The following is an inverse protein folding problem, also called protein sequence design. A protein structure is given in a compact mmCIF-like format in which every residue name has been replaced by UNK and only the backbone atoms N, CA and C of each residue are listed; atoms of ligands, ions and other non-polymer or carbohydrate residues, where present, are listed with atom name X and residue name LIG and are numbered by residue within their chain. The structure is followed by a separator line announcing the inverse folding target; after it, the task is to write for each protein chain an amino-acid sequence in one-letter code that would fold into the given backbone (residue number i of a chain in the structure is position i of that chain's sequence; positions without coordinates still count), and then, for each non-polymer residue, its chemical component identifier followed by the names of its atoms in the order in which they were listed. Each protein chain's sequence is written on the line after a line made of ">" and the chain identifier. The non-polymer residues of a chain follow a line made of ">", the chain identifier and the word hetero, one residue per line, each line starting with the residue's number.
data_IF_864194130848
#
_entry.id   IF_864194130848
#
_cell.length_a   1.000
_cell.length_b   1.000
_cell.length_c   1.000
_cell.angle_alpha   90.00
_cell.angle_beta   90.00
_cell.angle_gamma   90.00
#
_symmetry.space_group_name_H-M   'P 1'
#
loop_
_entity.id
_entity.type
_entity.pdbx_description
1 polymer ?
#
# COMPACT_ATOMS: atom_id res chain seq x y z
N UNK A 1 -9.41 -2.15 -32.29
CA UNK A 1 -10.41 -3.18 -31.33
C UNK A 1 -11.10 -2.70 -30.21
N UNK A 2 -12.72 -2.40 -30.47
CA UNK A 2 -13.17 -1.80 -29.61
C UNK A 2 -13.76 -2.70 -28.85
N UNK A 3 -13.73 -2.52 -27.31
CA UNK A 3 -14.29 -3.65 -26.39
C UNK A 3 -15.69 -2.91 -26.23
N UNK A 4 -17.13 -3.84 -26.11
CA UNK A 4 -17.85 -2.52 -25.27
C UNK A 4 -17.63 -2.90 -23.54
N UNK A 5 -17.72 -1.79 -22.44
CA UNK A 5 -17.40 -1.93 -21.35
C UNK A 5 -17.59 -3.22 -20.91
N UNK A 6 -19.12 -3.59 -20.52
CA UNK A 6 -19.28 -4.52 -20.22
C UNK A 6 -18.75 -5.80 -20.26
N UNK A 7 -17.88 -5.85 -21.39
CA UNK A 7 -16.74 -7.26 -21.54
C UNK A 7 -15.44 -6.91 -21.39
N UNK A 8 -15.09 -5.98 -20.41
CA UNK A 8 -13.87 -5.21 -20.37
C UNK A 8 -13.56 -6.02 -19.13
N UNK A 9 -11.90 -7.24 -19.22
CA UNK A 9 -11.58 -8.09 -18.51
C UNK A 9 -10.93 -6.86 -17.09
N UNK A 10 -11.09 -7.45 -15.86
CA UNK A 10 -10.61 -6.59 -14.81
C UNK A 10 -8.71 -6.16 -15.27
N UNK A 11 -8.25 -7.39 -16.11
CA UNK A 11 -7.00 -7.38 -16.01
C UNK A 11 -6.61 -7.57 -17.54
N UNK A 12 -6.18 -6.25 -18.14
CA UNK A 12 -5.63 -6.35 -19.38
C UNK A 12 -3.84 -7.00 -19.92
N UNK A 13 -3.51 -7.30 -20.80
CA UNK A 13 -1.85 -7.24 -20.98
C UNK A 13 -1.58 -7.28 -22.43
N UNK A 14 -0.72 -5.77 -22.75
CA UNK A 14 -0.57 -5.85 -24.15
C UNK A 14 0.59 -6.56 -23.91
N UNK A 15 1.12 -6.89 -25.09
CA UNK A 15 2.51 -7.67 -25.61
C UNK A 15 3.02 -6.66 -27.00
N UNK A 16 4.27 -6.34 -26.75
CA UNK A 16 4.71 -5.50 -28.13
C UNK A 16 5.81 -6.17 -28.34
N UNK A 17 5.47 -6.59 -30.01
CA UNK A 17 6.65 -7.78 -30.28
C UNK A 17 7.69 -6.82 -31.31
N UNK A 18 9.07 -6.61 -31.33
CA UNK A 18 9.81 -6.14 -31.74
C UNK A 18 10.57 -6.49 -33.06
N UNK A 19 10.15 -6.18 -34.14
CA UNK A 19 10.66 -7.44 -35.41
C UNK A 19 9.90 -8.14 -35.75
N UNK A 20 10.48 -9.31 -36.73
CA UNK A 20 9.54 -10.51 -37.30
C UNK A 20 9.43 -11.49 -36.07
N UNK A 21 9.76 -11.52 -35.40
CA UNK A 21 9.84 -12.78 -34.28
C UNK A 21 8.41 -12.72 -33.20
N UNK A 22 7.43 -14.13 -33.80
CA UNK A 22 6.33 -14.64 -33.36
C UNK A 22 6.24 -14.22 -32.17
N UNK A 23 5.60 -13.32 -31.56
CA UNK A 23 5.74 -13.20 -29.78
C UNK A 23 5.68 -14.83 -29.23
N UNK A 24 6.71 -15.04 -27.71
CA UNK A 24 6.96 -15.90 -27.64
C UNK A 24 5.25 -16.79 -26.77
N UNK A 25 5.15 -17.99 -26.91
CA UNK A 25 4.29 -18.68 -25.99
C UNK A 25 3.83 -18.19 -24.39
N UNK A 26 2.87 -17.41 -24.41
CA UNK A 26 2.71 -16.73 -22.97
C UNK A 26 2.78 -18.21 -21.50
N UNK A 27 3.24 -18.11 -21.27
CA UNK A 27 3.26 -18.75 -19.87
C UNK A 27 1.93 -17.93 -19.00
N UNK A 28 1.20 -18.90 -18.76
CA UNK A 28 0.62 -18.21 -17.97
C UNK A 28 0.42 -17.12 -16.60
N UNK A 29 -0.31 -16.15 -16.65
CA UNK A 29 0.43 -15.36 -15.63
C UNK A 29 0.49 -15.42 -14.08
N UNK A 30 1.47 -15.62 -13.45
CA UNK A 30 1.38 -16.30 -12.31
C UNK A 30 0.00 -15.39 -12.06
N UNK A 31 -0.55 -16.55 -10.90
CA UNK A 31 -2.07 -16.55 -9.97
C UNK A 31 -1.24 -15.43 -9.05
N UNK A 32 -2.01 -14.01 -9.10
CA UNK A 32 -1.99 -13.28 -8.47
C UNK A 32 -2.12 -13.78 -6.68
N UNK A 33 -0.96 -14.13 -6.12
CA UNK A 33 -0.91 -14.41 -5.03
C UNK A 33 -2.07 -14.41 -3.76
N UNK A 34 -3.57 -15.09 -3.72
CA UNK A 34 -4.28 -15.10 -2.93
C UNK A 34 -3.42 -13.90 -1.86
N UNK A 35 -3.94 -12.61 -1.69
CA UNK A 35 -3.04 -11.67 -0.75
C UNK A 35 -1.83 -12.25 0.52
N UNK A 36 -0.61 -12.54 0.43
CA UNK A 36 -0.49 -12.20 1.80
C UNK A 36 -0.62 -11.49 2.65
N UNK A 37 -1.23 -12.28 4.07
CA UNK A 37 -1.16 -11.26 5.15
C UNK A 37 -0.17 -10.81 5.84
N UNK A 38 0.36 -9.79 5.43
CA UNK A 38 1.39 -8.82 5.98
C UNK A 38 1.26 -8.41 7.32
N UNK A 39 2.21 -9.39 8.11
CA UNK A 39 1.95 -8.89 9.47
C UNK A 39 2.88 -7.63 9.43
N UNK A 40 2.44 -6.28 9.47
CA UNK A 40 3.69 -5.31 9.84
C UNK A 40 4.52 -5.80 11.35
N UNK A 41 5.63 -6.03 11.11
CA UNK A 41 6.61 -6.63 12.17
C UNK A 41 6.71 -5.41 12.98
N UNK A 42 7.26 -5.73 14.58
CA UNK A 42 7.70 -4.70 14.93
C UNK A 42 8.92 -3.49 14.58
N UNK A 43 9.72 -3.97 13.26
CA UNK A 43 10.73 -3.56 12.47
C UNK A 43 9.88 -2.28 11.69
N UNK A 44 8.68 -2.71 11.05
CA UNK A 44 7.96 -2.23 10.50
C UNK A 44 7.01 -1.10 11.05
N UNK A 45 7.08 -0.88 12.23
CA UNK A 45 6.27 -0.11 13.29
C UNK A 45 7.38 1.09 13.83
N UNK A 46 8.45 0.73 13.91
CA UNK A 46 10.10 1.10 14.58
C UNK A 46 10.59 2.67 13.64
N UNK A 47 9.72 2.09 12.03
CA UNK A 47 9.99 3.07 10.94
C UNK A 47 9.56 4.26 11.24
N UNK A 48 8.20 4.33 11.87
CA UNK A 48 7.43 5.50 12.31
C UNK A 48 7.99 6.63 13.12
N UNK A 49 8.71 5.82 14.27
CA UNK A 49 9.97 7.14 15.19
C UNK A 49 10.30 8.26 14.24
N UNK A 50 10.45 8.41 12.52
CA UNK A 50 11.21 9.30 11.94
C UNK A 50 9.91 10.00 10.77
N UNK A 51 8.57 9.60 11.35
CA UNK A 51 7.46 10.50 10.50
C UNK A 51 6.66 11.82 11.04
N UNK A 52 5.97 12.67 10.84
CA UNK A 52 5.09 13.66 11.54
C UNK A 52 4.23 12.60 12.11
N UNK A 53 3.75 13.27 13.44
CA UNK A 53 2.61 13.03 14.43
C UNK A 53 1.69 11.75 13.85
N UNK A 54 1.42 12.84 12.47
CA UNK A 54 -0.32 12.42 12.21
C UNK A 54 -0.03 11.36 10.97
N UNK A 55 1.06 11.30 10.12
CA UNK A 55 0.84 10.65 9.51
C UNK A 55 1.30 9.04 10.00
N UNK A 56 2.01 9.10 10.81
CA UNK A 56 2.36 7.73 11.91
C UNK A 56 1.02 7.81 12.70
N UNK A 57 -0.22 8.24 12.92
CA UNK A 57 -0.91 7.97 13.58
C UNK A 57 -1.95 6.81 12.37
N UNK A 58 -2.05 7.75 11.18
CA UNK A 58 -2.75 7.13 10.08
C UNK A 58 -2.29 6.24 9.72
N UNK A 59 -0.97 5.59 9.81
CA UNK A 59 -0.52 4.28 9.60
C UNK A 59 -1.20 3.29 10.68
N UNK A 60 -0.58 3.75 11.80
CA UNK A 60 -1.12 2.49 12.39
C UNK A 60 -2.85 2.50 12.32
N UNK A 61 -3.83 3.39 12.22
CA UNK A 61 -4.81 3.09 12.29
C UNK A 61 -5.37 2.46 10.95
N UNK A 62 -4.84 2.51 9.58
CA UNK A 62 -4.85 1.96 8.77
C UNK A 62 -4.08 0.37 8.83
N UNK A 63 -3.30 -0.19 9.30
CA UNK A 63 -2.80 -1.33 10.09
C UNK A 63 -3.95 -2.28 10.44
N UNK A 64 -4.10 -1.16 11.72
CA UNK A 64 -5.71 -1.69 12.79
C UNK A 64 -6.65 -2.51 11.02
N UNK A 65 -6.70 -1.11 10.50
CA UNK A 65 -7.96 -1.39 9.49
C UNK A 65 -7.77 -2.61 8.68
N UNK A 66 -6.44 -2.58 8.10
CA UNK A 66 -5.64 -3.52 7.14
C UNK A 66 -6.80 -5.15 7.46
N UNK A 67 -5.88 -5.25 9.30
CA UNK A 67 -6.05 -6.75 9.46
C UNK A 67 -7.57 -7.19 9.78
N UNK A 68 -8.86 -6.11 9.97
CA UNK A 68 -10.10 -6.37 10.04
C UNK A 68 -11.00 -6.63 8.53
N UNK A 69 -9.93 -5.94 7.53
CA UNK A 69 -10.19 -6.00 6.27
C UNK A 69 -10.09 -7.10 5.43
N UNK A 70 -8.90 -7.83 6.23
CA UNK A 70 -8.61 -9.35 5.50
C UNK A 70 -9.21 -9.70 6.56
N UNK A 71 -9.53 -10.40 7.69
CA UNK A 71 -10.35 -11.15 8.29
C UNK A 71 -12.02 -11.21 7.92
N UNK A 72 -12.29 -9.94 7.65
CA UNK A 72 -13.88 -9.64 6.84
C UNK A 72 -13.77 -10.48 5.59
N UNK A 73 -12.52 -11.15 5.18
CA UNK A 73 -12.64 -11.56 3.23
C UNK A 73 -12.68 -10.59 2.49
N UNK A 74 -12.35 -9.22 2.24
CA UNK A 74 -12.46 -8.12 2.11
C UNK A 74 -11.39 -8.03 1.33
N UNK A 75 -9.97 -8.32 1.73
CA UNK A 75 -8.28 -8.10 0.97
C UNK A 75 -8.03 -7.96 -0.36
N UNK A 76 -9.04 -8.74 -1.31
CA UNK A 76 -8.73 -8.39 -2.40
C UNK A 76 -8.96 -7.19 -2.86
N UNK A 77 -9.61 -5.96 -2.22
CA UNK A 77 -10.53 -4.79 -3.02
C UNK A 77 -9.34 -4.43 -3.22
N UNK A 78 -9.80 -2.65 -4.01
CA UNK A 78 -9.11 -1.87 -4.27
C UNK A 78 -8.49 -1.23 -2.98
N UNK A 79 -8.65 -0.84 -1.69
CA UNK A 79 -8.59 -0.03 -0.94
C UNK A 79 -7.56 -1.02 0.20
N UNK A 80 -8.24 -2.09 0.05
CA UNK A 80 -6.95 -3.39 0.48
C UNK A 80 -5.51 -3.08 0.41
N UNK A 81 -5.79 -3.47 -1.61
CA UNK A 81 -4.04 -2.84 -1.83
C UNK A 81 -3.59 -2.34 -1.87
N UNK A 82 -4.34 -0.95 -1.68
CA UNK A 82 -3.85 0.27 -1.27
C UNK A 82 -3.20 0.49 0.67
N UNK A 83 -3.89 -0.08 1.20
CA UNK A 83 -3.21 -0.01 2.31
C UNK A 83 -2.15 -0.57 2.64
N UNK A 84 -1.92 -2.50 2.07
CA UNK A 84 -0.77 -3.02 1.72
C UNK A 84 0.31 -2.37 1.28
N UNK A 85 -0.21 -1.43 0.25
CA UNK A 85 0.80 -0.56 -0.48
C UNK A 85 1.82 0.34 0.54
N UNK A 86 0.54 1.05 1.08
CA UNK A 86 1.08 2.21 2.53
C UNK A 86 1.88 1.53 3.18
N UNK A 87 1.76 0.33 3.55
CA UNK A 87 2.26 -0.70 4.81
C UNK A 87 3.62 -1.09 4.16
N UNK A 88 3.74 -1.65 3.19
CA UNK A 88 4.90 -2.28 2.30
C UNK A 88 6.42 -0.53 2.23
N UNK A 89 5.15 0.55 1.15
CA UNK A 89 6.57 1.35 1.36
C UNK A 89 6.92 1.44 3.37
N UNK A 90 6.39 2.23 4.19
CA UNK A 90 6.88 2.32 5.19
C UNK A 90 7.93 1.17 5.83
N UNK A 91 7.48 -0.62 5.65
CA UNK A 91 8.88 -1.50 6.11
C UNK A 91 9.88 -1.11 5.35
N UNK A 92 9.40 -0.66 3.99
CA UNK A 92 10.81 -0.48 3.35
C UNK A 92 12.01 0.27 3.37
N UNK A 93 10.80 1.69 3.97
CA UNK A 93 11.83 2.39 4.29
C UNK A 93 12.63 2.61 5.72
N UNK A 94 12.33 1.54 6.47
CA UNK A 94 12.74 0.90 7.76
C UNK A 94 13.60 0.13 7.40
N UNK A 95 13.81 -1.09 6.53
CA UNK A 95 15.18 -1.78 6.01
C UNK A 95 15.79 -1.15 5.34
N UNK A 96 15.69 0.08 4.54
CA UNK A 96 16.40 0.72 4.65
C UNK A 96 17.53 1.79 5.31
N UNK A 97 16.67 2.31 6.07
CA UNK A 97 17.33 2.73 7.50
C UNK A 97 18.57 2.34 8.18
N UNK A 98 17.91 0.63 8.45
CA UNK A 98 19.09 -0.50 9.03
C UNK A 98 19.99 -0.70 8.38
N UNK A 99 19.57 -1.29 6.86
CA UNK A 99 20.62 -1.33 6.11
C UNK A 99 21.96 -0.73 6.01
N UNK A 100 21.69 1.20 6.20
CA UNK A 100 22.44 1.82 6.07
C UNK A 100 23.19 2.24 7.05
N UNK A 101 22.60 1.84 8.61
CA UNK A 101 23.21 1.71 10.09
C UNK A 101 24.36 1.08 10.02
N UNK A 102 23.97 -0.27 9.42
CA UNK A 102 24.77 -1.98 9.50
C UNK A 102 25.32 -1.83 8.30
N UNK A 103 25.76 -0.36 7.74
CA UNK A 103 26.83 -0.09 6.79
C UNK A 103 26.56 -1.47 5.10
N UNK A 104 25.32 -1.89 4.83
CA UNK A 104 25.27 -2.91 4.17
C UNK A 104 24.03 -2.17 2.66
N UNK A 105 23.90 -0.38 2.97
CA UNK A 105 23.58 0.44 2.09
C UNK A 105 25.07 1.37 2.37
N UNK A 106 25.37 1.55 1.40
CA UNK A 106 25.99 2.65 0.91
C UNK A 106 25.37 4.25 1.08
N UNK A 107 25.77 5.06 1.71
CA UNK A 107 25.05 6.57 1.39
C UNK A 107 25.46 7.20 0.14
N UNK A 108 24.48 8.22 -0.17
CA UNK A 108 25.00 8.88 -1.65
C UNK A 108 26.43 9.91 -1.20
N UNK A 109 26.98 10.09 -2.06
CA UNK A 109 28.36 10.77 -1.88
C UNK A 109 27.78 12.32 -1.87
N UNK A 110 26.66 12.91 -1.78
CA UNK A 110 27.02 14.35 -1.91
C UNK A 110 25.66 14.39 -0.42
N UNK A 111 25.60 14.88 0.75
CA UNK A 111 25.01 14.77 1.63
C UNK A 111 23.25 15.65 1.48
N UNK A 112 23.71 16.42 0.54
CA UNK A 112 22.10 16.94 0.22
C UNK A 112 21.20 16.47 -0.60
N UNK A 113 21.96 15.04 -1.87
CA UNK A 113 21.20 14.06 -2.33
C UNK A 113 20.39 13.20 -1.36
N UNK A 114 21.55 12.75 -0.74
CA UNK A 114 21.40 11.70 0.87
C UNK A 114 19.78 12.33 1.44
N UNK A 115 19.76 13.38 2.08
CA UNK A 115 18.80 13.91 2.48
C UNK A 115 17.49 14.38 1.64
N UNK A 116 17.52 14.16 0.53
CA UNK A 116 16.85 14.37 -0.23
C UNK A 116 15.81 13.06 -1.09
N UNK A 117 16.96 12.24 -0.78
CA UNK A 117 16.43 10.66 -1.27
C UNK A 117 15.58 10.72 -0.03
N UNK A 118 16.08 10.21 1.19
CA UNK A 118 15.64 10.46 2.55
C UNK A 118 14.20 10.70 2.85
N UNK A 119 14.35 12.57 2.76
CA UNK A 119 12.83 12.72 2.66
C UNK A 119 11.61 12.22 1.42
N UNK A 120 12.08 12.00 0.45
CA UNK A 120 11.17 11.73 -0.58
C UNK A 120 10.66 10.11 -0.32
N UNK A 121 11.34 9.21 0.39
CA UNK A 121 10.98 8.11 0.76
C UNK A 121 9.60 8.18 2.07
N UNK A 122 9.73 9.27 2.40
CA UNK A 122 9.24 9.18 3.97
C UNK A 122 7.83 10.17 3.33
N UNK A 123 8.14 11.13 2.58
CA UNK A 123 6.98 12.11 1.87
C UNK A 123 6.07 11.50 0.87
N UNK A 124 6.39 10.19 0.36
CA UNK A 124 5.42 8.75 -0.09
C UNK A 124 5.19 7.75 0.89
N UNK A 125 5.93 7.82 2.11
CA UNK A 125 4.90 6.78 2.74
C UNK A 125 3.53 8.01 3.04
N UNK A 126 4.00 8.92 3.87
CA UNK A 126 2.71 9.96 4.17
C UNK A 126 1.55 10.70 3.47
N UNK A 127 2.37 10.76 2.03
CA UNK A 127 0.75 11.31 0.80
C UNK A 127 0.15 9.67 1.09
N UNK A 128 0.66 8.03 0.74
CA UNK A 128 -0.02 7.53 0.95
C UNK A 128 -1.42 7.14 1.85
N UNK A 129 -0.36 7.51 3.16
CA UNK A 129 -1.55 6.93 4.68
C UNK A 129 -2.46 8.50 4.78
N UNK A 130 -2.34 9.60 4.45
CA UNK A 130 -2.84 10.72 4.08
C UNK A 130 -4.37 10.26 3.00
N UNK A 131 -4.00 10.18 1.68
CA UNK A 131 -4.91 9.72 0.84
C UNK A 131 -5.64 8.39 0.91
N UNK A 132 -5.29 7.33 1.26
CA UNK A 132 -5.93 6.37 1.51
C UNK A 132 -7.27 7.10 3.27
N UNK A 133 -6.45 7.87 3.72
CA UNK A 133 -7.49 7.94 5.12
C UNK A 133 -8.57 8.86 4.72
N UNK A 134 -8.53 10.03 3.87
CA UNK A 134 -9.25 10.43 3.05
C UNK A 134 -10.28 9.90 2.37
N UNK A 135 -10.24 9.35 1.52
CA UNK A 135 -10.68 8.05 0.90
C UNK A 135 -11.81 7.31 2.26
N UNK A 136 -11.27 6.74 2.73
CA UNK A 136 -12.09 5.82 3.73
C UNK A 136 -13.21 7.19 4.92
N UNK A 137 -12.45 7.93 5.03
CA UNK A 137 -13.33 9.13 5.65
C UNK A 137 -14.61 9.45 4.65
N UNK A 138 -14.04 9.77 3.70
CA UNK A 138 -15.42 9.89 2.07
C UNK A 138 -16.55 9.05 2.25
N UNK A 139 -16.10 7.53 2.58
CA UNK A 139 -17.00 6.61 2.65
C UNK A 139 -17.87 6.27 3.50
N UNK A 140 -17.67 6.98 4.80
CA UNK A 140 -19.10 7.59 6.07
C UNK A 140 -20.08 7.90 5.27
N UNK A 141 -20.50 8.59 4.45
CA UNK A 141 -21.40 9.32 3.73
C UNK A 141 -21.64 9.02 2.53
N UNK A 142 -21.53 7.45 2.43
CA UNK A 142 -21.87 7.31 0.69
C UNK A 142 -22.86 5.76 1.07
N UNK A 143 -23.84 6.28 -0.01
CA UNK A 143 -24.97 5.29 -0.10
C UNK A 143 -24.39 3.98 -0.63
N UNK A 144 -23.04 3.51 -1.40
CA UNK A 144 -22.98 2.50 -1.56
C UNK A 144 -22.54 1.09 -0.86
N UNK A 145 -23.03 -0.15 -0.91
CA UNK A 145 -23.10 -0.79 0.13
C UNK A 145 -21.79 -1.28 0.25
N UNK A 146 -21.09 -1.50 -0.73
CA UNK A 146 -19.56 -1.80 -0.68
C UNK A 146 -18.70 -0.72 0.02
N UNK A 147 -18.81 0.90 -0.19
CA UNK A 147 -18.09 1.58 0.50
C UNK A 147 -18.48 1.81 2.45
N UNK A 148 -19.57 1.62 2.26
CA UNK A 148 -20.38 1.43 4.05
C UNK A 148 -19.52 0.69 4.65
N UNK A 149 -19.68 -1.08 4.25
CA UNK A 149 -18.69 -2.19 4.75
C UNK A 149 -17.33 -1.19 5.42
N UNK A 150 -16.59 -0.92 4.00
CA UNK A 150 -15.37 -0.78 4.57
C UNK A 150 -15.08 0.66 5.56
N UNK A 151 -16.34 1.67 4.91
CA UNK A 151 -16.42 2.46 6.41
C UNK A 151 -16.68 2.16 7.70
N UNK A 152 -17.83 1.16 7.88
CA UNK A 152 -17.71 0.69 9.31
C UNK A 152 -16.44 -0.29 9.72
N UNK A 153 -15.88 -0.76 9.33
CA UNK A 153 -14.29 -1.12 9.54
C UNK A 153 -13.95 -0.44 9.83
N UNK A 154 -13.54 1.00 9.42
CA UNK A 154 -12.87 2.04 9.59
C UNK A 154 -12.91 2.78 10.95
N UNK A 155 -14.12 2.99 10.80
CA UNK A 155 -14.85 3.64 11.88
C UNK A 155 -14.61 2.55 13.50
N UNK A 156 -14.98 1.34 13.44
CA UNK A 156 -14.51 0.36 14.33
C UNK A 156 -13.25 0.12 14.95
N UNK A 157 -11.86 0.95 14.20
CA UNK A 157 -11.12 1.26 14.43
C UNK A 157 -10.46 2.45 15.53
N UNK A 158 -11.33 3.36 15.27
CA UNK A 158 -11.45 4.31 16.44
C UNK A 158 -12.48 3.72 17.79
N UNK A 159 -13.37 3.32 17.88
CA UNK A 159 -13.44 3.13 18.88
C UNK A 159 -12.40 1.84 19.98
N UNK A 160 -11.82 1.26 19.38
CA UNK A 160 -10.90 -0.01 20.28
C UNK A 160 -9.42 0.38 20.57
N UNK A 161 -9.53 2.23 20.36
CA UNK A 161 -8.24 2.83 20.83
C UNK A 161 -8.64 3.75 21.78
N UNK A 162 -9.88 3.68 22.20
CA UNK A 162 -10.33 4.60 23.67
C UNK A 162 -10.84 3.54 24.76
N UNK A 163 -10.82 2.10 24.67
CA UNK A 163 -10.63 1.29 25.91
C UNK A 163 -9.53 0.97 26.15
#
# INVERSE_FOLDING_TARGET
>A
MFLPDDRTPQVARVSFGLGTSPPPDQEPAPAQAAGERLTLDEQALAVLAGLDPKPKADLERISRWYDRVYDAGLGACYEARHAKLALDCAATVGQRRQMQQEGKLKPLADPASQAAADRSYVDTVAKLARGLHAVLDSYVKSDDPHKQRLADLWQSTETAAQR
#
